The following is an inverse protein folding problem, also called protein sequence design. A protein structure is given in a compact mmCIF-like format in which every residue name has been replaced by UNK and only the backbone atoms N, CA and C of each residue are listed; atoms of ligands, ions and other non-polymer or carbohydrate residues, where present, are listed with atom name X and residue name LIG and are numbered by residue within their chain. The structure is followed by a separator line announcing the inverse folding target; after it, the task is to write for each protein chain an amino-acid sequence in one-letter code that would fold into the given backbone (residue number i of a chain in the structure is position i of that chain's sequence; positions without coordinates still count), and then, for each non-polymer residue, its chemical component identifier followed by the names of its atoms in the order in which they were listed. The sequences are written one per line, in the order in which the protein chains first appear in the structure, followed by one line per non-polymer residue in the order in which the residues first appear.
data_IF_971942823724
#
_entry.id   IF_971942823724
#
_cell.length_a   1.000
_cell.length_b   1.000
_cell.length_c   1.000
_cell.angle_alpha   90.00
_cell.angle_beta   90.00
_cell.angle_gamma   90.00
#
_symmetry.space_group_name_H-M   'P 1'
#
loop_
_entity.id
_entity.type
_entity.pdbx_description
1 polymer ?
#
# COMPACT_ATOMS: atom_id res chain seq x y z
N UNK A 1 -20.89 62.18 -14.83
CA UNK A 1 -19.82 62.31 -13.78
C UNK A 1 -20.86 61.63 -13.08
N UNK A 2 -20.79 59.92 -13.06
CA UNK A 2 -19.53 59.18 -12.09
C UNK A 2 -20.40 58.88 -10.95
N UNK A 3 -20.98 57.65 -11.20
CA UNK A 3 -21.52 56.72 -10.06
C UNK A 3 -20.83 55.91 -10.10
N UNK A 4 -19.87 55.09 -8.59
CA UNK A 4 -18.92 54.42 -8.73
C UNK A 4 -19.58 52.77 -9.13
N UNK A 5 -18.91 52.26 -9.94
CA UNK A 5 -18.60 50.96 -10.13
C UNK A 5 -18.48 50.13 -9.07
N UNK A 6 -19.16 49.39 -8.29
CA UNK A 6 -18.62 48.76 -7.11
C UNK A 6 -17.94 47.41 -7.50
N UNK A 7 -16.65 47.29 -6.95
CA UNK A 7 -15.66 46.47 -7.19
C UNK A 7 -16.86 44.76 -6.59
N UNK A 8 -17.98 44.61 -7.19
CA UNK A 8 -18.25 43.22 -6.81
C UNK A 8 -16.38 42.32 -6.89
N UNK A 9 -15.48 42.08 -5.83
CA UNK A 9 -14.97 41.12 -5.76
C UNK A 9 -15.56 39.42 -5.94
N UNK A 10 -15.66 39.13 -7.45
CA UNK A 10 -15.64 37.89 -7.23
C UNK A 10 -14.72 36.96 -6.62
N UNK A 11 -15.15 36.18 -5.67
CA UNK A 11 -14.47 35.44 -4.85
C UNK A 11 -14.75 34.11 -5.80
N UNK A 12 -13.25 34.12 -6.53
CA UNK A 12 -12.84 32.99 -7.73
C UNK A 12 -13.01 31.93 -6.03
N UNK A 13 -13.75 31.05 -6.36
CA UNK A 13 -13.94 29.80 -4.82
C UNK A 13 -12.19 29.02 -5.03
N UNK A 14 -12.53 28.34 -4.24
CA UNK A 14 -11.13 27.75 -3.56
C UNK A 14 -11.20 26.12 -4.53
N UNK A 15 -12.11 26.15 -5.46
CA UNK A 15 -11.93 24.55 -6.21
C UNK A 15 -11.75 24.99 -7.56
N UNK A 16 -10.83 24.89 -7.93
CA UNK A 16 -10.55 24.61 -9.35
C UNK A 16 -11.54 23.52 -10.56
N UNK A 17 -12.57 24.06 -11.20
CA UNK A 17 -13.03 23.30 -11.05
C UNK A 17 -12.42 22.11 -12.32
N UNK A 18 -12.60 20.95 -12.00
CA UNK A 18 -12.11 19.84 -12.91
C UNK A 18 -10.81 18.87 -11.97
N UNK A 19 -10.08 19.66 -11.62
CA UNK A 19 -8.85 18.98 -10.83
C UNK A 19 -9.40 18.65 -8.89
N UNK A 20 -9.48 17.50 -8.61
CA UNK A 20 -9.57 16.68 -7.41
C UNK A 20 -8.36 15.99 -7.43
N UNK A 21 -7.25 16.45 -6.66
CA UNK A 21 -5.91 16.32 -6.29
C UNK A 21 -6.19 15.38 -5.30
N UNK A 22 -6.82 15.45 -4.52
CA UNK A 22 -7.25 15.50 -2.42
C UNK A 22 -8.65 14.04 -2.70
N UNK A 23 -8.83 13.52 -3.63
CA UNK A 23 -10.11 12.83 -4.08
C UNK A 23 -11.03 13.20 -3.38
N UNK A 24 -11.55 14.35 -3.19
CA UNK A 24 -12.69 15.01 -1.98
C UNK A 24 -14.25 15.18 -2.84
N UNK A 25 -13.79 15.64 -3.97
CA UNK A 25 -15.02 15.47 -5.00
C UNK A 25 -15.49 13.69 -5.63
N UNK A 26 -14.71 13.43 -5.74
CA UNK A 26 -14.98 11.69 -6.09
C UNK A 26 -15.37 11.35 -4.52
N UNK A 27 -15.35 11.84 -3.09
CA UNK A 27 -15.87 10.83 -1.97
C UNK A 27 -16.83 11.30 -1.74
N UNK A 28 -17.43 13.06 -2.20
CA UNK A 28 -18.59 13.81 -2.43
C UNK A 28 -19.43 12.89 -3.09
N UNK A 29 -19.16 12.63 -4.34
CA UNK A 29 -20.36 12.06 -5.05
C UNK A 29 -20.56 10.86 -4.79
N UNK A 30 -19.47 9.74 -4.10
CA UNK A 30 -19.46 8.69 -3.26
C UNK A 30 -21.05 8.65 -2.69
N UNK A 31 -21.41 9.95 -2.00
CA UNK A 31 -22.25 9.83 -1.06
C UNK A 31 -23.91 10.74 -1.36
N UNK A 32 -23.74 10.79 -2.67
CA UNK A 32 -24.62 11.72 -3.38
C UNK A 32 -25.64 10.64 -3.79
N UNK A 33 -27.63 10.85 -3.66
CA UNK A 33 -28.26 10.45 -3.89
C UNK A 33 -28.99 9.33 -2.70
N UNK A 34 -29.97 8.89 -2.90
CA UNK A 34 -30.74 8.17 -1.47
C UNK A 34 -30.37 6.72 -0.99
N UNK A 35 -30.01 6.93 0.45
CA UNK A 35 -29.50 5.63 1.39
C UNK A 35 -30.31 5.17 0.69
N UNK A 36 -31.48 4.81 0.81
CA UNK A 36 -32.65 3.73 0.24
C UNK A 36 -32.32 3.11 -0.84
N UNK A 37 -31.75 3.71 -2.14
CA UNK A 37 -30.92 3.06 -3.58
C UNK A 37 -29.58 2.41 -3.13
N UNK A 38 -28.82 2.97 -2.18
CA UNK A 38 -27.59 2.44 -1.88
C UNK A 38 -27.71 1.33 -1.10
N UNK A 39 -28.56 0.96 -0.07
CA UNK A 39 -29.09 -0.16 0.49
C UNK A 39 -29.75 -1.26 -0.57
N UNK A 40 -30.56 -0.93 -1.35
CA UNK A 40 -31.06 -1.97 -2.40
C UNK A 40 -29.93 -2.93 -3.42
N UNK A 41 -28.33 -1.37 -3.73
CA UNK A 41 -27.49 -2.16 -4.47
C UNK A 41 -26.65 -2.61 -3.79
N UNK A 42 -26.56 -2.88 -2.36
CA UNK A 42 -25.79 -3.69 -1.01
C UNK A 42 -26.73 -5.07 -1.16
N UNK A 43 -28.11 -4.88 -1.33
CA UNK A 43 -28.33 -5.89 -0.99
C UNK A 43 -28.39 -7.37 -2.49
N UNK A 44 -28.36 -6.66 -3.47
CA UNK A 44 -28.50 -7.05 -4.83
C UNK A 44 -26.72 -7.56 -5.01
N UNK A 45 -25.75 -6.90 -4.72
CA UNK A 45 -24.73 -7.50 -4.55
C UNK A 45 -24.44 -8.49 -3.78
N UNK A 46 -24.56 -8.38 -2.58
CA UNK A 46 -24.84 -9.25 -1.43
C UNK A 46 -25.25 -10.86 -2.11
N UNK A 47 -26.16 -11.01 -2.73
CA UNK A 47 -26.78 -12.29 -3.65
C UNK A 47 -26.30 -12.44 -4.77
N UNK A 48 -25.23 -11.71 -5.13
CA UNK A 48 -24.23 -12.57 -6.66
C UNK A 48 -23.37 -13.69 -6.06
N UNK A 49 -23.47 -14.57 -6.89
CA UNK A 49 -23.24 -15.86 -6.31
C UNK A 49 -21.67 -15.90 -6.65
N UNK A 50 -20.83 -15.03 -7.03
CA UNK A 50 -19.17 -14.86 -7.69
C UNK A 50 -18.96 -13.24 -7.36
N UNK A 51 -17.88 -13.18 -6.49
CA UNK A 51 -17.20 -12.28 -6.46
C UNK A 51 -15.71 -11.74 -7.05
N UNK A 52 -16.03 -11.37 -7.52
CA UNK A 52 -14.82 -10.76 -8.82
C UNK A 52 -13.84 -9.52 -7.95
N UNK A 53 -12.29 -9.89 -7.50
CA UNK A 53 -11.68 -9.50 -7.23
C UNK A 53 -10.54 -8.14 -7.96
N UNK A 54 -10.57 -7.30 -7.90
CA UNK A 54 -10.15 -6.28 -9.13
C UNK A 54 -8.67 -5.52 -8.56
N UNK A 55 -8.63 -5.48 -6.90
CA UNK A 55 -7.71 -4.43 -6.69
C UNK A 55 -8.23 -2.98 -6.79
N UNK A 56 -9.04 -2.77 -7.09
CA UNK A 56 -9.67 -1.11 -6.74
C UNK A 56 -11.65 -1.70 -6.96
N UNK A 57 -12.34 -1.66 -6.07
CA UNK A 57 -13.85 -1.34 -6.12
C UNK A 57 -14.22 -2.46 -4.83
N UNK A 58 -13.79 -2.82 -4.00
CA UNK A 58 -14.19 -3.91 -3.09
C UNK A 58 -15.25 -3.52 -2.11
N UNK A 59 -16.41 -4.02 -2.31
CA UNK A 59 -17.59 -3.16 -1.27
C UNK A 59 -17.66 -4.06 -0.54
N UNK A 60 -18.79 -3.50 0.70
CA UNK A 60 -19.14 -3.86 1.98
C UNK A 60 -19.80 -5.50 1.97
N UNK A 61 -20.46 -5.28 0.98
CA UNK A 61 -21.98 -6.37 0.37
C UNK A 61 -20.99 -7.96 -0.04
N UNK A 62 -20.17 -7.27 -0.67
CA UNK A 62 -19.60 -8.68 -1.01
C UNK A 62 -18.49 -9.36 -0.02
N UNK A 63 -17.82 -8.24 0.96
CA UNK A 63 -16.76 -8.79 1.91
C UNK A 63 -17.96 -9.79 3.05
N UNK A 64 -19.58 -9.11 3.54
CA UNK A 64 -20.46 -9.48 3.77
C UNK A 64 -20.75 -11.06 3.57
N UNK A 65 -20.97 -11.25 1.96
CA UNK A 65 -21.46 -12.19 1.13
C UNK A 65 -20.17 -13.15 1.16
N UNK A 66 -19.00 -13.27 1.07
CA UNK A 66 -18.40 -14.33 1.42
C UNK A 66 -18.05 -14.78 2.72
N UNK A 67 -18.15 -13.99 3.99
CA UNK A 67 -18.75 -14.35 4.85
C UNK A 67 -19.28 -14.55 5.27
N UNK A 68 -20.71 -14.70 4.88
CA UNK A 68 -21.69 -15.66 5.15
C UNK A 68 -22.33 -17.05 4.40
N UNK A 69 -21.12 -17.02 3.21
CA UNK A 69 -20.95 -18.24 2.70
C UNK A 69 -22.39 -18.31 1.65
N UNK A 70 -22.91 -16.91 1.21
CA UNK A 70 -24.03 -16.44 0.19
C UNK A 70 -23.47 -16.39 -1.07
N UNK A 71 -21.92 -15.95 -1.11
CA UNK A 71 -21.09 -16.28 -2.52
C UNK A 71 -20.92 -17.56 -2.78
N UNK A 72 -20.69 -17.89 -3.66
CA UNK A 72 -20.17 -19.74 -4.40
C UNK A 72 -18.98 -19.64 -4.56
N UNK A 73 -18.43 -18.17 -5.09
CA UNK A 73 -16.79 -19.06 -5.95
C UNK A 73 -16.13 -17.14 -5.22
N UNK A 74 -14.90 -17.07 -5.05
CA UNK A 74 -14.21 -15.65 -5.53
C UNK A 74 -13.04 -16.18 -6.72
N UNK A 75 -12.94 -14.91 -7.40
CA UNK A 75 -12.44 -15.24 -9.31
C UNK A 75 -11.52 -13.95 -8.71
N UNK A 76 -10.40 -14.03 -9.23
CA UNK A 76 -8.93 -12.95 -9.02
C UNK A 76 -9.28 -11.93 -10.33
N UNK A 77 -9.11 -10.79 -10.90
CA UNK A 77 -9.38 -10.33 -11.97
C UNK A 77 -7.55 -10.06 -12.67
N UNK A 78 -7.97 -11.19 -13.75
CA UNK A 78 -6.70 -10.80 -14.63
C UNK A 78 -5.59 -10.36 -15.12
N UNK A 79 -6.23 -8.62 -14.87
CA UNK A 79 -5.63 -7.80 -15.13
C UNK A 79 -4.89 -7.33 -14.41
N UNK A 80 -4.53 -7.58 -12.92
CA UNK A 80 -3.93 -7.32 -11.66
C UNK A 80 -2.64 -8.19 -11.79
N UNK A 81 -3.00 -9.10 -12.75
CA UNK A 81 -1.38 -9.57 -12.73
C UNK A 81 -0.33 -9.38 -13.22
N UNK A 82 -0.46 -8.50 -13.78
CA UNK A 82 0.85 -8.66 -14.53
C UNK A 82 1.45 -7.26 -13.67
N UNK A 83 0.65 -6.48 -13.38
CA UNK A 83 1.15 -5.24 -11.69
C UNK A 83 1.78 -5.74 -10.70
N UNK A 84 1.33 -7.07 -10.53
CA UNK A 84 1.46 -7.81 -8.97
C UNK A 84 2.92 -8.63 -9.35
N UNK A 85 3.00 -9.20 -10.34
CA UNK A 85 4.07 -10.04 -10.77
C UNK A 85 5.12 -9.00 -11.15
N UNK A 86 5.15 -7.46 -11.33
CA UNK A 86 6.02 -6.60 -11.77
C UNK A 86 7.00 -6.62 -10.39
N UNK A 87 5.85 -5.99 -9.72
CA UNK A 87 6.26 -5.89 -7.99
C UNK A 87 6.94 -6.99 -7.60
N UNK A 88 6.75 -7.88 -7.94
CA UNK A 88 7.39 -9.27 -7.03
C UNK A 88 8.70 -9.58 -8.08
N UNK A 89 8.88 -9.17 -9.26
CA UNK A 89 10.14 -9.52 -9.57
C UNK A 89 10.59 -8.52 -9.48
N UNK A 90 10.60 -7.10 -9.17
CA UNK A 90 10.97 -6.17 -8.82
C UNK A 90 11.59 -6.03 -7.39
N UNK A 91 11.34 -7.18 -5.99
CA UNK A 91 12.02 -7.25 -5.08
C UNK A 91 12.89 -8.54 -5.41
N UNK A 92 12.48 -9.26 -5.55
CA UNK A 92 13.57 -10.29 -6.13
C UNK A 92 14.63 -10.07 -6.54
N UNK A 93 14.66 -9.16 -7.44
CA UNK A 93 15.98 -8.56 -8.32
C UNK A 93 16.74 -7.62 -7.32
N UNK A 94 15.59 -6.87 -6.58
CA UNK A 94 16.01 -5.70 -5.92
C UNK A 94 17.24 -6.45 -4.14
N UNK A 95 16.56 -7.67 -3.69
CA UNK A 95 17.04 -8.24 -2.77
C UNK A 95 18.72 -8.86 -3.39
N UNK A 96 18.47 -9.08 -4.73
CA UNK A 96 19.43 -10.00 -5.18
C UNK A 96 20.79 -8.96 -5.34
N UNK A 97 20.37 -7.73 -5.85
CA UNK A 97 21.38 -6.44 -5.97
C UNK A 97 22.00 -6.26 -4.45
N UNK A 98 21.31 -6.34 -3.45
CA UNK A 98 21.66 -6.48 -2.01
C UNK A 98 20.95 -5.51 -1.73
N UNK A 99 20.14 -4.80 -1.94
CA UNK A 99 18.91 -3.46 -1.37
C UNK A 99 18.61 -4.29 0.27
N UNK A 100 18.69 -3.12 0.65
CA UNK A 100 17.92 -2.93 2.26
C UNK A 100 16.64 -2.73 2.63
N UNK A 101 15.82 -3.75 2.37
CA UNK A 101 14.58 -3.45 2.62
C UNK A 101 13.60 -3.41 4.15
N UNK A 102 13.39 -2.94 4.67
CA UNK A 102 12.52 -2.97 5.66
C UNK A 102 11.66 -3.74 5.29
N UNK A 103 11.67 -4.87 6.46
CA UNK A 103 10.58 -5.86 6.78
C UNK A 103 11.12 -7.04 6.02
N UNK A 104 12.17 -7.32 5.15
CA UNK A 104 12.82 -7.98 4.74
C UNK A 104 13.72 -8.59 4.83
N UNK A 105 15.16 -7.62 4.56
CA UNK A 105 16.34 -7.77 5.15
C UNK A 105 16.43 -6.96 6.15
N UNK A 106 16.45 -5.74 6.62
CA UNK A 106 16.60 -4.82 7.80
C UNK A 106 15.62 -5.71 9.11
N UNK A 107 15.08 -6.52 8.88
CA UNK A 107 13.63 -7.44 9.73
C UNK A 107 12.69 -6.17 10.47
N UNK A 108 11.99 -6.60 11.39
CA UNK A 108 10.89 -5.91 11.70
C UNK A 108 11.08 -5.19 13.12
N UNK A 109 10.68 -4.34 13.44
CA UNK A 109 10.72 -3.46 14.86
C UNK A 109 12.29 -3.32 14.99
N UNK A 110 12.35 -2.90 16.42
CA UNK A 110 13.92 -1.86 16.90
C UNK A 110 14.52 -3.35 17.76
N UNK A 111 15.05 -3.79 16.79
CA UNK A 111 16.44 -4.78 17.17
C UNK A 111 17.17 -5.33 16.20
N UNK A 112 18.36 -4.43 16.12
CA UNK A 112 19.63 -4.50 14.62
C UNK A 112 20.78 -3.93 15.73
N UNK A 113 21.40 -4.85 15.74
CA UNK A 113 22.72 -4.50 16.08
C UNK A 113 23.40 -3.55 14.86
N UNK A 114 24.60 -2.98 15.22
CA UNK A 114 25.21 -1.99 14.32
C UNK A 114 25.27 -2.60 12.85
N UNK A 115 25.50 -1.55 11.83
CA UNK A 115 25.23 -1.92 10.22
C UNK A 115 26.72 -2.99 9.94
N UNK A 116 28.17 -2.65 10.62
CA UNK A 116 29.18 -3.68 10.07
C UNK A 116 29.08 -5.16 10.07
N UNK A 117 27.88 -5.54 10.66
CA UNK A 117 28.14 -7.13 10.55
C UNK A 117 26.82 -7.68 9.88
N UNK A 118 25.85 -6.83 9.57
CA UNK A 118 24.95 -7.31 7.64
C UNK A 118 25.53 -7.53 6.92
N UNK A 119 26.79 -9.17 6.63
CA UNK A 119 27.18 -9.39 5.20
C UNK A 119 28.21 -9.88 5.41
N UNK A 120 29.24 -10.11 6.52
CA UNK A 120 30.55 -10.79 6.54
C UNK A 120 29.85 -12.34 6.69
N UNK A 121 30.58 -13.30 5.61
CA UNK A 121 30.25 -14.89 5.83
C UNK A 121 30.87 -14.90 7.07
N UNK A 122 30.45 -16.10 7.23
CA UNK A 122 30.61 -16.91 8.78
C UNK A 122 32.53 -17.21 8.99
N UNK A 123 33.18 -17.48 8.14
CA UNK A 123 34.42 -18.11 7.93
C UNK A 123 34.98 -16.56 8.08
N UNK A 124 34.90 -15.75 7.82
CA UNK A 124 35.70 -14.22 8.26
C UNK A 124 35.76 -13.67 9.34
N UNK A 125 34.37 -14.12 10.46
CA UNK A 125 34.31 -13.60 11.64
C UNK A 125 35.18 -14.93 12.61
N UNK A 126 35.55 -16.18 12.51
CA UNK A 126 36.51 -16.97 12.42
C UNK A 126 37.99 -16.25 12.43
N UNK A 127 38.23 -16.07 11.61
CA UNK A 127 39.92 -15.49 11.19
C UNK A 127 40.06 -14.02 12.10
N UNK A 128 38.91 -12.77 12.76
CA UNK A 128 39.16 -12.05 13.39
C UNK A 128 39.04 -12.29 14.89
N UNK A 129 38.63 -13.22 15.00
CA UNK A 129 38.54 -13.72 16.87
C UNK A 129 39.94 -14.44 16.54
N UNK A 130 40.56 -15.35 16.19
CA UNK A 130 41.84 -15.65 16.02
C UNK A 130 42.77 -14.99 16.30
N UNK A 131 43.10 -13.83 15.53
CA UNK A 131 43.74 -12.92 15.68
C UNK A 131 43.50 -11.94 16.39
N UNK A 132 42.47 -11.76 17.64
CA UNK A 132 42.59 -10.98 18.85
C UNK A 132 42.74 -12.05 19.62
N UNK A 133 42.89 -12.98 19.88
CA UNK A 133 43.62 -14.09 20.71
C UNK A 133 45.27 -14.25 20.74
N UNK A 134 45.50 -14.22 19.45
CA UNK A 134 47.40 -13.89 19.06
C UNK A 134 47.44 -12.76 19.81
N UNK A 135 47.52 -11.82 19.44
CA UNK A 135 47.26 -9.94 20.01
C UNK A 135 47.25 -10.38 21.78
N UNK A 136 46.35 -11.11 22.37
CA UNK A 136 46.56 -11.00 23.57
C UNK A 136 47.37 -12.63 24.13
N UNK A 137 47.69 -13.29 23.30
CA UNK A 137 48.66 -14.06 23.83
C UNK A 137 50.01 -13.85 23.48
N UNK A 138 50.43 -13.06 22.34
CA UNK A 138 51.87 -12.56 22.72
C UNK A 138 52.50 -11.23 23.23
N UNK A 139 51.76 -10.59 24.28
CA UNK A 139 51.86 -10.16 25.51
C UNK A 139 51.89 -10.83 26.86
N UNK A 140 52.72 -11.98 26.95
CA UNK A 140 53.42 -12.26 28.29
C UNK A 140 55.03 -12.27 27.58
#
# INVERSE_FOLDING_TARGET
MEHARENVLEMEGLCQKGWDPLGWGEAAAAVEGSHFDEVKRMVQEFRQPVVSLRGAELKISQVAAVAAGAASAVELADEARAGVKASSDWVAESMSAGGDHYGVTTGFWLHLPPPHQVGRRPSERAHQILERRHLRLGER
#
